data_IF_689850037145
#
_entry.id   IF_689850037145
#
_cell.length_a   1.000
_cell.length_b   1.000
_cell.length_c   1.000
_cell.angle_alpha   90.00
_cell.angle_beta   90.00
_cell.angle_gamma   90.00
#
_symmetry.space_group_name_H-M   'P 1'
#
loop_
_entity.id
_entity.type
_entity.pdbx_description
1 polymer ?
#
# COMPACT_ATOMS: atom_id res chain seq x y z
N UNK A 1 -9.48 16.48 -8.47
CA UNK A 1 -8.23 15.97 -7.16
C UNK A 1 -9.23 14.73 -6.47
N UNK A 2 -8.71 14.23 -5.87
CA UNK A 2 -8.72 12.74 -5.61
C UNK A 2 -9.44 12.73 -4.17
N UNK A 3 -9.52 11.58 -3.87
CA UNK A 3 -9.84 11.22 -2.18
C UNK A 3 -8.59 10.55 -1.77
N UNK A 4 -8.46 10.99 -0.17
CA UNK A 4 -7.03 10.60 0.48
C UNK A 4 -7.88 9.36 1.37
N UNK A 5 -7.16 8.06 1.02
CA UNK A 5 -7.68 7.39 1.73
C UNK A 5 -6.74 6.39 2.86
N UNK A 6 -7.14 6.51 3.97
CA UNK A 6 -6.89 6.04 4.99
C UNK A 6 -7.54 4.48 5.36
N UNK A 7 -6.76 3.86 5.99
CA UNK A 7 -7.60 2.22 6.00
C UNK A 7 -6.70 1.08 6.54
N UNK A 8 -7.42 0.54 7.42
CA UNK A 8 -6.69 -0.52 8.15
C UNK A 8 -7.01 -1.80 7.46
N UNK A 9 -5.58 -2.58 6.70
CA UNK A 9 -5.88 -3.70 5.97
C UNK A 9 -5.85 -4.93 7.05
N UNK A 10 -5.22 -4.50 8.35
CA UNK A 10 -5.40 -5.92 9.13
C UNK A 10 -4.97 -5.32 10.54
N UNK A 11 -5.71 -5.91 11.64
CA UNK A 11 -5.58 -5.29 12.77
C UNK A 11 -4.35 -5.56 13.84
N UNK A 12 -3.62 -6.71 13.45
CA UNK A 12 -2.91 -7.25 14.37
C UNK A 12 -1.61 -7.61 13.41
N UNK A 13 -0.60 -8.50 14.25
CA UNK A 13 0.70 -8.55 13.59
C UNK A 13 0.01 -9.51 12.61
N UNK A 14 0.91 -8.64 11.64
CA UNK A 14 0.93 -9.78 10.43
C UNK A 14 2.63 -9.47 9.23
N UNK A 15 2.36 -9.86 8.27
CA UNK A 15 3.56 -9.62 7.07
C UNK A 15 3.06 -9.38 5.78
N UNK A 16 3.55 -8.23 5.21
CA UNK A 16 3.25 -8.35 4.03
C UNK A 16 3.41 -8.92 2.84
N UNK A 17 2.99 -9.82 2.39
CA UNK A 17 3.68 -11.01 1.36
C UNK A 17 3.86 -10.53 0.01
N UNK A 18 3.11 -9.41 -0.52
CA UNK A 18 2.61 -9.48 -2.18
C UNK A 18 1.88 -8.35 -2.18
N UNK A 19 1.62 -7.20 -3.43
CA UNK A 19 0.68 -6.33 -3.29
C UNK A 19 0.81 -6.23 -5.15
N UNK A 20 -0.49 -6.25 -5.28
CA UNK A 20 -0.81 -5.97 -6.86
C UNK A 20 -1.79 -4.50 -6.50
N UNK A 21 -1.24 -3.32 -7.97
CA UNK A 21 -1.21 -2.40 -7.93
C UNK A 21 -1.82 -2.14 -9.18
N UNK A 22 -3.10 -1.24 -9.41
CA UNK A 22 -3.51 -0.55 -10.74
C UNK A 22 -3.00 0.81 -10.47
N UNK A 23 -2.28 1.24 -11.46
CA UNK A 23 -2.29 2.84 -11.18
C UNK A 23 -3.59 3.84 -12.10
N UNK A 24 -3.72 4.60 -11.25
CA UNK A 24 -4.69 5.64 -11.78
C UNK A 24 -3.71 7.23 -12.65
N UNK A 25 -4.04 8.12 -13.04
CA UNK A 25 -3.50 8.88 -14.02
C UNK A 25 -2.50 9.84 -13.21
N UNK A 26 -2.02 9.85 -12.05
CA UNK A 26 -1.23 10.84 -11.16
C UNK A 26 0.06 10.03 -10.66
N UNK A 27 1.24 10.70 -10.53
CA UNK A 27 2.18 9.86 -9.84
C UNK A 27 2.11 10.24 -8.64
N UNK A 28 2.16 9.08 -7.31
CA UNK A 28 2.33 9.79 -5.83
C UNK A 28 2.17 8.11 -5.28
N UNK A 29 2.28 8.00 -4.01
CA UNK A 29 2.74 7.02 -3.01
C UNK A 29 1.50 6.62 -2.99
N UNK A 30 2.42 5.35 -2.61
CA UNK A 30 1.11 3.75 -1.89
C UNK A 30 1.84 3.53 -0.72
N UNK A 31 1.45 4.18 0.66
CA UNK A 31 1.88 3.75 1.96
C UNK A 31 1.76 2.92 2.84
N UNK A 32 2.39 1.90 3.35
CA UNK A 32 1.88 1.21 4.34
C UNK A 32 2.53 1.58 5.67
N UNK A 33 1.71 1.22 6.57
CA UNK A 33 2.23 1.81 8.16
C UNK A 33 1.74 0.72 9.53
N UNK A 34 2.83 0.94 10.08
CA UNK A 34 2.72 -0.26 11.10
C UNK A 34 1.37 0.84 11.92
N UNK A 35 0.22 -0.35 12.34
CA UNK A 35 -0.90 -0.21 13.34
C UNK A 35 -2.21 0.98 12.94
N UNK A 36 -1.40 2.09 12.52
CA UNK A 36 -2.41 3.38 12.50
C UNK A 36 -1.89 4.36 11.62
N UNK A 37 -2.18 6.00 11.15
CA UNK A 37 -2.03 6.65 10.24
C UNK A 37 -0.59 7.42 11.18
N UNK A 38 -0.66 7.13 12.17
CA UNK A 38 0.70 7.68 13.30
C UNK A 38 1.63 6.98 13.40
N UNK A 39 1.36 5.35 13.09
CA UNK A 39 2.75 4.13 12.66
C UNK A 39 3.69 4.79 11.88
N UNK A 40 5.11 4.19 11.91
CA UNK A 40 6.04 4.38 11.27
C UNK A 40 5.70 3.33 9.65
N UNK A 41 6.29 4.24 8.97
CA UNK A 41 6.04 3.70 7.44
C UNK A 41 7.16 3.06 7.48
N UNK A 42 6.61 1.46 7.02
CA UNK A 42 7.19 -0.15 6.60
C UNK A 42 7.23 -0.13 5.51
N UNK A 43 6.70 0.45 4.79
CA UNK A 43 6.81 0.35 2.89
C UNK A 43 5.83 1.34 1.99
N UNK A 44 6.91 2.37 1.36
CA UNK A 44 6.42 2.83 0.51
C UNK A 44 6.58 2.87 -0.95
N UNK A 45 5.53 2.70 -1.65
CA UNK A 45 5.32 2.68 -3.07
C UNK A 45 4.99 3.16 -3.95
N UNK A 46 5.95 3.87 -5.01
CA UNK A 46 5.62 4.90 -6.00
C UNK A 46 5.22 4.41 -6.82
N UNK A 47 3.79 5.09 -7.50
CA UNK A 47 3.35 5.08 -8.84
C UNK A 47 3.67 5.53 -9.61
N UNK A 48 3.12 4.74 -11.00
CA UNK A 48 3.79 5.68 -12.30
C UNK A 48 3.23 6.57 -12.77
N UNK A 49 1.94 6.90 -12.27
CA UNK A 49 1.16 8.46 -13.30
C UNK A 49 0.58 7.91 -14.47
N UNK A 50 0.94 6.14 -14.68
CA UNK A 50 0.14 6.17 -15.89
C UNK A 50 -0.93 5.14 -15.99
N UNK A 51 -2.54 5.45 -15.99
CA UNK A 51 -3.93 4.90 -16.21
C UNK A 51 -3.67 3.70 -16.30
N UNK A 52 -4.28 2.67 -15.88
CA UNK A 52 -4.96 1.66 -16.21
C UNK A 52 -3.55 0.67 -16.42
N UNK A 53 -2.12 1.09 -15.76
CA UNK A 53 -1.24 0.03 -16.13
C UNK A 53 -1.02 -0.31 -14.38
N UNK A 54 -0.56 -1.72 -14.21
CA UNK A 54 -0.39 -2.50 -13.27
C UNK A 54 0.83 -2.99 -13.17
N UNK A 55 0.94 -2.75 -11.83
CA UNK A 55 2.54 -2.90 -11.13
C UNK A 55 2.06 -4.19 -10.05
N UNK A 56 3.69 -5.14 -10.00
CA UNK A 56 3.08 -6.46 -9.12
C UNK A 56 4.88 -6.18 -8.35
N UNK A 57 5.23 -4.81 -7.07
CA UNK A 57 6.31 -5.20 -6.75
C UNK A 57 7.31 -6.20 -6.05
N UNK A 58 8.52 -6.13 -5.86
CA UNK A 58 9.07 -7.27 -5.28
C UNK A 58 8.70 -7.40 -3.96
N UNK A 59 8.61 -7.99 -3.20
CA UNK A 59 8.66 -7.85 -1.48
C UNK A 59 9.48 -9.36 -1.28
N UNK A 60 10.52 -8.99 -0.35
CA UNK A 60 11.44 -10.20 -0.24
C UNK A 60 10.46 -11.32 0.17
N UNK A 61 10.61 -12.86 0.51
CA UNK A 61 10.42 -13.43 0.94
C UNK A 61 9.57 -13.52 2.26
N UNK A 62 10.27 -13.37 2.64
CA UNK A 62 10.01 -13.25 4.52
C UNK A 62 8.99 -12.35 4.68
N UNK A 63 8.80 -11.03 3.39
CA UNK A 63 7.80 -10.11 3.90
C UNK A 63 8.23 -9.06 4.61
N UNK A 64 7.02 -8.04 4.82
CA UNK A 64 7.61 -6.43 5.53
C UNK A 64 6.36 -6.63 6.73
N UNK A 65 7.23 -6.83 8.10
CA UNK A 65 6.56 -7.09 9.18
C UNK A 65 6.02 -6.04 9.55
N UNK A 66 4.68 -5.86 10.09
CA UNK A 66 3.79 -4.79 10.58
C UNK A 66 3.13 -5.77 11.75
N UNK A 67 3.98 -4.79 13.15
CA UNK A 67 4.59 -5.86 14.19
C UNK A 67 2.84 -5.38 15.37
N UNK A 68 2.13 -3.99 14.60
CA UNK A 68 0.94 -3.53 15.20
C UNK A 68 -0.25 -3.56 14.22
N UNK A 69 -0.03 -4.51 12.91
CA UNK A 69 -0.82 -4.73 11.69
C UNK A 69 -0.77 -3.85 10.77
N UNK A 70 -1.15 -3.62 9.60
CA UNK A 70 -1.33 -3.19 8.42
C UNK A 70 -2.09 -1.99 8.26
N UNK A 71 -1.56 -0.96 8.00
CA UNK A 71 -2.48 0.53 7.89
C UNK A 71 -2.12 1.07 6.10
N UNK A 72 -2.57 1.47 5.51
CA UNK A 72 -2.39 2.03 3.80
C UNK A 72 -3.04 3.61 4.00
N UNK A 73 -2.10 3.99 3.56
CA UNK A 73 -2.39 5.28 3.03
C UNK A 73 -2.16 5.80 1.94
N UNK A 74 -2.95 6.68 0.83
CA UNK A 74 -3.06 6.50 -0.56
C UNK A 74 -3.96 7.88 -0.67
N UNK A 75 -3.45 8.36 -2.04
CA UNK A 75 -4.96 8.87 -2.87
C UNK A 75 -5.23 8.39 -3.94
N UNK A 76 -6.85 8.58 -4.09
CA UNK A 76 -7.57 8.07 -5.16
C UNK A 76 -6.85 8.29 -6.91
N UNK A 77 -6.38 9.30 -6.96
CA UNK A 77 -5.57 9.97 -8.47
C UNK A 77 -4.68 9.23 -8.72
N UNK A 78 -4.02 8.67 -7.63
CA UNK A 78 -2.62 7.90 -7.81
C UNK A 78 -2.49 6.51 -7.80
N UNK A 79 -4.01 5.78 -7.14
CA UNK A 79 -4.07 4.29 -7.14
C UNK A 79 -5.70 4.27 -7.31
N UNK A 80 -5.84 3.39 -8.57
CA UNK A 80 -7.20 2.95 -8.88
C UNK A 80 -7.55 1.57 -7.84
N UNK A 81 -6.65 0.66 -7.60
CA UNK A 81 -6.88 -0.23 -6.77
C UNK A 81 -5.98 -1.24 -6.64
N UNK A 82 -5.76 -1.98 -5.34
CA UNK A 82 -4.41 -2.48 -4.88
C UNK A 82 -5.25 -3.87 -4.23
N UNK A 83 -4.01 -5.22 -4.43
CA UNK A 83 -4.63 -6.23 -3.63
C UNK A 83 -3.60 -6.75 -2.98
N UNK A 84 -4.00 -6.64 -1.74
CA UNK A 84 -2.37 -7.48 -0.96
C UNK A 84 -2.64 -8.47 -0.22
N UNK A 85 -1.10 -9.28 -0.28
CA UNK A 85 -1.17 -10.53 0.33
C UNK A 85 -0.36 -10.29 1.13
N UNK A 86 -1.36 -10.96 2.83
CA UNK A 86 -0.73 -10.81 3.86
C UNK A 86 -0.76 -12.26 4.76
N UNK A 87 0.09 -12.70 5.82
CA UNK A 87 -0.43 -13.48 6.83
C UNK A 87 -0.04 -13.15 8.27
#
# INVERSE_FOLDING_TARGET
>A
SGTTVNQVVFARRTRLRGIYIVNAGAAGDLDFKNGSSNGSTVMKLMTTGTAATADYPDIPDEGVLCSDGAYVNFTTTDVTAFTVFFN
#
